data_IF_842939334813
#
_entry.id   IF_842939334813
#
_cell.length_a   1.000
_cell.length_b   1.000
_cell.length_c   1.000
_cell.angle_alpha   90.00
_cell.angle_beta   90.00
_cell.angle_gamma   90.00
#
_symmetry.space_group_name_H-M   'P 1'
#
loop_
_entity.id
_entity.type
_entity.pdbx_description
1 polymer ?
#
# COMPACT_ATOMS: atom_id res chain seq x y z
N UNK A 1 -28.19 -8.22 5.09
CA UNK A 1 -27.16 -7.08 5.68
C UNK A 1 -26.31 -6.88 3.94
N UNK A 2 -25.92 -5.55 4.05
CA UNK A 2 -24.90 -5.33 2.64
C UNK A 2 -23.89 -5.28 3.68
N UNK A 3 -22.79 -6.04 3.09
CA UNK A 3 -21.05 -6.24 3.67
C UNK A 3 -20.86 -4.76 2.54
N UNK A 4 -20.19 -3.60 3.77
CA UNK A 4 -19.63 -2.84 3.11
C UNK A 4 -18.13 -3.53 2.11
N UNK A 5 -18.24 -3.38 0.94
CA UNK A 5 -16.97 -3.80 0.37
C UNK A 5 -16.29 -2.74 0.81
N UNK A 6 -15.42 -2.81 2.22
CA UNK A 6 -14.27 -2.27 2.39
C UNK A 6 -13.07 -2.33 1.40
N UNK A 7 -13.24 -1.18 0.54
CA UNK A 7 -11.91 -0.81 -0.40
C UNK A 7 -10.68 -1.71 -0.51
N UNK A 8 -10.81 -2.61 -0.71
CA UNK A 8 -9.52 -3.24 -1.02
C UNK A 8 -8.68 -2.91 -2.03
N UNK A 9 -8.12 -1.41 -1.25
CA UNK A 9 -7.46 -0.57 -1.64
C UNK A 9 -6.32 -1.54 -1.95
N UNK A 10 -6.09 -1.86 -3.07
CA UNK A 10 -4.77 -2.89 -4.11
C UNK A 10 -3.76 -1.56 -3.22
N UNK A 11 -2.80 -2.38 -2.68
CA UNK A 11 -1.41 -1.81 -2.36
C UNK A 11 -1.00 -1.41 -3.32
N UNK A 12 -1.18 -0.47 -3.82
CA UNK A 12 -0.44 0.19 -5.27
C UNK A 12 0.74 0.76 -4.29
N UNK A 13 2.00 0.41 -4.77
CA UNK A 13 3.56 0.62 -4.08
C UNK A 13 3.77 2.30 -3.82
N UNK A 14 2.70 3.43 -4.81
CA UNK A 14 2.42 4.66 -4.66
C UNK A 14 1.81 5.27 -4.03
N UNK A 15 2.45 5.95 -3.14
CA UNK A 15 1.47 7.33 -2.51
C UNK A 15 0.33 7.43 -3.48
N UNK A 16 -0.40 8.42 -2.71
CA UNK A 16 -1.89 8.91 -3.35
C UNK A 16 -1.22 10.18 -3.05
N UNK A 17 -1.44 10.67 -4.68
CA UNK A 17 -1.23 12.81 -4.44
C UNK A 17 -2.01 13.14 -3.92
N UNK A 18 -2.65 13.48 -3.25
CA UNK A 18 -3.10 14.14 -1.85
C UNK A 18 -1.93 13.87 -0.69
N UNK A 19 -1.61 12.20 -0.32
CA UNK A 19 -0.25 12.30 0.75
C UNK A 19 1.04 12.67 0.19
N UNK A 20 1.11 12.23 -1.19
CA UNK A 20 2.32 13.52 -1.58
C UNK A 20 2.46 14.88 -1.28
N UNK A 21 1.45 15.38 -1.89
CA UNK A 21 1.37 17.18 -1.47
C UNK A 21 1.04 17.43 -0.17
N UNK A 22 0.61 16.84 1.04
CA UNK A 22 0.78 16.91 2.53
C UNK A 22 2.56 16.24 2.60
N UNK A 23 3.29 15.82 2.62
CA UNK A 23 3.99 15.41 2.98
C UNK A 23 5.39 16.27 2.12
N UNK A 24 5.18 16.82 0.83
CA UNK A 24 5.81 17.53 0.27
C UNK A 24 5.73 19.23 1.26
N UNK A 25 4.58 19.50 2.21
CA UNK A 25 4.54 20.37 2.79
C UNK A 25 5.24 20.83 3.99
N UNK A 26 5.72 19.33 4.49
CA UNK A 26 6.32 19.14 5.96
C UNK A 26 7.54 19.26 6.12
N UNK A 27 8.13 19.19 4.39
CA UNK A 27 9.65 19.89 4.37
C UNK A 27 10.46 18.09 4.68
N UNK A 28 11.68 18.23 5.30
CA UNK A 28 12.38 16.88 5.72
C UNK A 28 11.75 15.90 6.41
N UNK A 29 10.73 16.30 7.52
CA UNK A 29 10.04 15.38 8.19
C UNK A 29 9.48 14.52 7.07
N UNK A 30 8.56 15.51 6.76
CA UNK A 30 7.65 14.76 5.34
C UNK A 30 8.43 13.51 4.32
N UNK A 31 9.71 14.57 4.29
CA UNK A 31 11.06 13.29 3.27
C UNK A 31 10.95 11.81 4.11
N UNK A 32 10.70 12.08 5.32
CA UNK A 32 11.47 10.91 6.18
C UNK A 32 10.51 10.08 6.26
N UNK A 33 9.27 10.24 6.12
CA UNK A 33 7.71 9.62 6.48
C UNK A 33 7.46 9.60 5.10
N UNK A 34 7.88 9.68 4.23
CA UNK A 34 7.45 9.24 2.73
C UNK A 34 8.10 8.01 2.50
N UNK A 35 9.65 8.42 2.82
CA UNK A 35 11.03 7.20 2.58
C UNK A 35 9.86 5.72 3.33
N UNK A 36 9.86 6.09 4.79
CA UNK A 36 8.85 5.15 5.68
C UNK A 36 7.69 4.34 4.86
N UNK A 37 6.74 5.20 4.62
CA UNK A 37 5.54 4.88 3.67
C UNK A 37 5.66 4.16 2.61
N UNK A 38 6.52 4.80 1.85
CA UNK A 38 7.01 3.53 0.32
C UNK A 38 7.49 2.15 1.00
N UNK A 39 8.47 2.21 1.71
CA UNK A 39 9.05 0.62 2.12
C UNK A 39 7.91 -0.35 2.15
N UNK A 40 7.15 0.90 3.65
CA UNK A 40 5.45 -0.52 3.97
C UNK A 40 4.94 -0.45 2.90
N UNK A 41 4.46 0.29 2.32
CA UNK A 41 3.57 -0.61 0.81
C UNK A 41 4.30 -1.19 0.24
N UNK A 42 5.85 -1.46 -0.02
CA UNK A 42 6.56 -2.08 -1.10
C UNK A 42 6.40 -3.68 -0.14
N UNK A 43 6.68 -3.58 1.07
CA UNK A 43 6.64 -4.71 1.68
C UNK A 43 5.07 -5.48 1.86
N UNK A 44 3.86 -4.48 2.31
CA UNK A 44 2.47 -5.07 1.97
C UNK A 44 2.48 -5.49 0.37
N UNK A 45 2.74 -5.19 -0.20
CA UNK A 45 2.90 -5.81 -2.02
C UNK A 45 3.55 -6.99 -2.10
N UNK A 46 4.57 -7.45 -1.66
CA UNK A 46 5.52 -8.28 -1.81
C UNK A 46 4.89 -9.50 -0.92
N UNK A 47 4.64 -8.88 0.68
CA UNK A 47 3.61 -10.08 1.31
C UNK A 47 2.26 -10.63 0.47
N UNK A 48 1.30 -9.46 0.03
CA UNK A 48 0.17 -9.93 -0.74
C UNK A 48 0.44 -10.41 -1.99
N UNK A 49 1.78 -10.53 -2.78
CA UNK A 49 1.43 -11.65 -3.87
C UNK A 49 1.82 -12.93 -3.41
N UNK A 50 2.44 -13.24 -1.93
CA UNK A 50 3.13 -14.24 -1.56
C UNK A 50 1.83 -15.04 -1.41
N UNK A 51 0.62 -14.08 -0.45
CA UNK A 51 -0.86 -15.06 -0.41
C UNK A 51 -1.84 -15.05 -1.59
N UNK A 52 -1.34 -14.12 -2.26
CA UNK A 52 -2.06 -14.70 -4.01
C UNK A 52 -1.67 -15.93 -4.80
N UNK A 53 -0.69 -16.34 -4.12
CA UNK A 53 0.35 -17.26 -4.89
C UNK A 53 0.02 -18.63 -4.01
N UNK A 54 -0.20 -18.71 -3.08
CA UNK A 54 -0.59 -19.55 -1.95
C UNK A 54 -2.02 -19.74 -2.58
N UNK A 55 -2.82 -18.82 -2.96
CA UNK A 55 -3.98 -19.58 -3.04
C UNK A 55 -4.57 -19.81 -4.52
N UNK A 56 -3.55 -19.78 -5.81
CA UNK A 56 -3.55 -20.34 -6.88
C UNK A 56 -3.10 -21.40 -6.89
N UNK A 57 -2.02 -21.60 -6.04
CA UNK A 57 -1.43 -23.17 -6.27
C UNK A 57 -2.14 -24.12 -5.54
N UNK A 58 -3.48 -23.84 -4.66
CA UNK A 58 -4.57 -24.47 -4.55
C UNK A 58 -5.77 -24.71 -5.12
N UNK A 59 -5.83 -23.86 -6.22
CA UNK A 59 -7.14 -23.92 -7.46
C UNK A 59 -6.46 -24.92 -8.61
N UNK A 60 -5.55 -25.28 -8.70
CA UNK A 60 -4.84 -26.34 -10.02
C UNK A 60 -5.29 -27.52 -9.47
#
# INVERSE_FOLDING_TARGET
>A
MKRNKRTETMGHEDLTPLTEYILAQMGDEGADIRIRLKNFYRLRALNNLSFLREHLDKTA
#
